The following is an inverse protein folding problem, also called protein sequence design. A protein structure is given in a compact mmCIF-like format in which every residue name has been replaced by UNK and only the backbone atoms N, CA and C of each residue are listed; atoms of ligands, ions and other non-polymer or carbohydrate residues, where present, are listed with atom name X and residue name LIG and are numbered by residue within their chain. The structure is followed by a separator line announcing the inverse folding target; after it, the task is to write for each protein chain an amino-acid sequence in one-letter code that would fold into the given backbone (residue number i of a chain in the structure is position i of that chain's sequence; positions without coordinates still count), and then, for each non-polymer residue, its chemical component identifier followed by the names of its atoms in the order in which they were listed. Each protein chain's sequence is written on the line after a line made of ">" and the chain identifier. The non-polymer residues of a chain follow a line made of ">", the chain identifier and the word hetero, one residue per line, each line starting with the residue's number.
data_IF_527274859731
#
_entry.id   IF_527274859731
#
_cell.length_a   1.000
_cell.length_b   1.000
_cell.length_c   1.000
_cell.angle_alpha   90.00
_cell.angle_beta   90.00
_cell.angle_gamma   90.00
#
_symmetry.space_group_name_H-M   'P 1'
#
loop_
_entity.id
_entity.type
_entity.pdbx_description
1 polymer ?
#
# COMPACT_ATOMS: atom_id res chain seq x y z
N UNK A 1 13.81 -10.95 -47.15
CA UNK A 1 14.33 -11.76 -45.90
C UNK A 1 14.36 -10.85 -44.72
N UNK A 2 14.69 -9.31 -44.88
CA UNK A 2 14.84 -8.51 -44.13
C UNK A 2 13.28 -7.86 -43.58
N UNK A 3 12.42 -8.11 -43.91
CA UNK A 3 10.90 -8.14 -42.92
C UNK A 3 10.54 -8.91 -41.98
N UNK A 4 11.35 -10.27 -42.08
CA UNK A 4 11.01 -10.85 -41.07
C UNK A 4 11.58 -10.67 -39.59
N UNK A 5 13.18 -10.96 -39.64
CA UNK A 5 13.99 -9.90 -39.06
C UNK A 5 13.71 -8.47 -38.49
N UNK A 6 13.03 -7.62 -38.49
CA UNK A 6 12.43 -6.54 -38.41
C UNK A 6 11.90 -6.70 -37.29
N UNK A 7 10.46 -7.24 -38.00
CA UNK A 7 9.42 -7.90 -37.05
C UNK A 7 10.14 -8.79 -35.49
N UNK A 8 10.78 -9.93 -36.02
CA UNK A 8 10.93 -10.54 -35.11
C UNK A 8 12.09 -9.90 -33.97
N UNK A 9 13.17 -8.77 -34.32
CA UNK A 9 13.55 -8.01 -33.63
C UNK A 9 12.44 -7.07 -32.62
N UNK A 10 11.58 -6.45 -33.16
CA UNK A 10 10.49 -6.01 -32.59
C UNK A 10 9.83 -6.46 -31.38
N UNK A 11 9.63 -7.73 -32.05
CA UNK A 11 8.63 -8.82 -30.80
C UNK A 11 9.89 -9.63 -29.72
N UNK A 12 10.80 -9.48 -29.89
CA UNK A 12 11.82 -9.50 -29.19
C UNK A 12 12.49 -8.16 -28.29
N UNK A 13 12.02 -7.24 -28.51
CA UNK A 13 12.46 -5.89 -27.53
C UNK A 13 11.36 -5.72 -26.81
N UNK A 14 9.81 -6.27 -27.51
CA UNK A 14 8.90 -5.89 -26.53
C UNK A 14 8.66 -7.14 -25.26
N UNK A 15 9.23 -8.00 -25.88
CA UNK A 15 9.41 -8.98 -24.75
C UNK A 15 10.74 -8.87 -23.46
N UNK A 16 11.36 -8.15 -23.74
CA UNK A 16 12.80 -7.86 -22.70
C UNK A 16 12.49 -6.26 -22.03
N UNK A 17 11.07 -5.57 -22.45
CA UNK A 17 10.64 -4.22 -21.86
C UNK A 17 10.14 -4.60 -20.69
N UNK A 18 9.42 -5.81 -20.33
CA UNK A 18 9.11 -6.22 -19.08
C UNK A 18 9.67 -6.10 -17.68
N UNK A 19 9.91 -4.68 -16.78
CA UNK A 19 9.83 -4.91 -15.53
C UNK A 19 9.18 -5.69 -14.16
N UNK A 20 9.44 -6.94 -14.10
CA UNK A 20 8.57 -7.13 -12.89
C UNK A 20 8.60 -6.41 -11.71
N UNK A 21 7.43 -5.66 -11.71
CA UNK A 21 7.44 -5.25 -10.09
C UNK A 21 6.68 -6.09 -8.70
N UNK A 22 7.83 -6.09 -8.08
CA UNK A 22 7.28 -6.82 -6.55
C UNK A 22 6.42 -5.97 -6.17
N UNK A 23 5.54 -6.53 -5.16
CA UNK A 23 4.68 -5.87 -4.46
C UNK A 23 5.75 -5.40 -3.02
N UNK A 24 5.62 -4.24 -2.57
CA UNK A 24 6.07 -3.46 -1.66
C UNK A 24 6.57 -4.38 -0.69
N UNK A 25 7.25 -4.50 0.28
CA UNK A 25 7.50 -5.27 1.63
C UNK A 25 7.16 -4.52 2.74
N UNK A 26 6.48 -3.76 3.81
CA UNK A 26 6.93 -3.21 4.89
C UNK A 26 8.17 -3.05 5.54
N UNK A 27 8.87 -4.33 5.45
CA UNK A 27 10.47 -4.67 5.78
C UNK A 27 11.12 -3.76 4.93
N UNK A 28 11.04 -3.23 3.92
CA UNK A 28 11.61 -2.42 2.75
C UNK A 28 11.99 -0.99 3.78
N UNK A 29 11.18 -0.46 4.41
CA UNK A 29 11.04 0.19 5.23
C UNK A 29 11.50 0.66 6.47
N UNK A 30 11.67 -0.71 7.28
CA UNK A 30 11.94 -0.96 8.86
C UNK A 30 10.26 -0.80 9.28
N UNK A 31 8.90 -1.55 8.79
CA UNK A 31 7.94 -1.50 8.84
C UNK A 31 7.47 -2.78 8.78
N UNK A 32 6.25 -3.43 9.57
CA UNK A 32 5.89 -4.62 9.66
C UNK A 32 4.17 -4.65 9.47
N UNK A 33 3.61 -5.88 9.43
CA UNK A 33 2.35 -6.13 9.78
C UNK A 33 2.02 -5.21 10.48
N UNK A 34 0.54 -4.51 10.43
CA UNK A 34 -0.14 -3.82 11.54
C UNK A 34 0.34 -2.76 11.88
N UNK A 35 1.28 -2.63 11.52
CA UNK A 35 2.33 -1.16 11.97
C UNK A 35 1.26 -0.21 11.15
N UNK A 36 0.70 0.82 12.39
CA UNK A 36 0.13 2.48 11.86
C UNK A 36 1.55 3.33 11.07
N UNK A 37 0.78 4.14 10.18
CA UNK A 37 1.87 5.24 9.60
C UNK A 37 1.15 6.62 9.45
N UNK A 38 1.94 7.69 9.55
CA UNK A 38 1.34 8.88 9.21
C UNK A 38 2.57 9.69 8.28
N UNK A 39 1.88 10.72 7.72
CA UNK A 39 3.66 11.46 6.83
C UNK A 39 3.37 12.29 7.33
N UNK A 40 4.93 12.43 7.84
CA UNK A 40 4.98 14.32 8.45
C UNK A 40 5.50 15.40 7.65
N UNK A 41 5.75 15.18 6.44
CA UNK A 41 5.91 16.11 5.46
C UNK A 41 4.90 16.46 4.85
N UNK A 42 3.39 15.84 5.39
CA UNK A 42 1.92 16.09 4.65
C UNK A 42 1.30 16.57 5.50
N UNK A 43 0.35 17.17 4.14
CA UNK A 43 -1.12 17.88 4.91
C UNK A 43 -1.93 17.16 5.09
N UNK A 44 -1.46 15.80 5.11
CA UNK A 44 -2.40 14.30 5.21
C UNK A 44 -2.28 14.50 6.37
N UNK A 45 -3.59 14.62 7.50
CA UNK A 45 -3.99 14.06 8.80
C UNK A 45 -3.75 12.41 8.55
N UNK A 46 -4.27 11.80 7.59
CA UNK A 46 -4.78 10.58 7.62
C UNK A 46 -3.58 9.45 8.71
N UNK A 47 -4.67 8.43 9.31
CA UNK A 47 -3.22 7.43 9.69
C UNK A 47 -3.71 5.97 8.72
N UNK A 48 -2.69 5.43 8.59
CA UNK A 48 -2.32 4.29 7.70
C UNK A 48 -2.11 2.97 8.49
N UNK A 49 -3.06 1.49 8.55
CA UNK A 49 -2.43 0.95 8.71
C UNK A 49 -1.70 -0.16 7.46
N UNK A 50 -0.73 -0.83 7.75
CA UNK A 50 0.38 -1.52 7.04
C UNK A 50 0.38 -2.59 6.86
N UNK A 51 0.20 -3.67 5.83
CA UNK A 51 -0.06 -5.26 5.65
C UNK A 51 1.25 -5.56 4.76
N UNK A 52 2.03 -7.04 5.33
CA UNK A 52 2.77 -7.61 4.68
C UNK A 52 2.48 -7.81 3.05
N UNK A 53 1.14 -7.80 2.62
CA UNK A 53 1.02 -7.86 1.22
C UNK A 53 1.67 -7.18 0.45
N UNK A 54 1.95 -5.35 0.74
CA UNK A 54 2.18 -4.23 0.45
C UNK A 54 1.16 -3.29 0.56
N UNK A 55 -0.15 -3.64 1.05
CA UNK A 55 -0.99 -2.24 1.12
C UNK A 55 -1.35 -2.17 1.67
N UNK A 56 -1.89 -0.51 2.13
CA UNK A 56 -2.73 0.01 3.31
C UNK A 56 -3.84 0.22 3.11
N UNK A 57 -4.52 0.78 4.53
CA UNK A 57 -5.82 0.53 4.82
C UNK A 57 -5.81 1.83 5.59
N UNK A 58 -6.91 3.31 5.54
CA UNK A 58 -7.33 4.07 5.77
C UNK A 58 -7.76 4.19 7.60
N UNK A 59 -7.44 4.64 8.35
CA UNK A 59 -8.29 5.03 9.16
C UNK A 59 -8.89 6.25 9.38
N UNK A 60 -10.03 6.63 9.14
CA UNK A 60 -11.00 7.30 8.75
C UNK A 60 -11.10 8.80 9.30
N UNK A 61 -10.87 8.21 10.40
CA UNK A 61 -10.68 9.74 11.95
C UNK A 61 -10.61 9.13 13.39
N UNK A 62 -9.43 10.29 13.70
CA UNK A 62 -9.21 10.22 14.92
C UNK A 62 -9.80 10.22 16.06
N UNK A 63 -11.05 10.18 15.94
CA UNK A 63 -12.53 9.34 17.06
C UNK A 63 -12.02 8.08 17.36
N UNK A 64 -12.58 7.52 15.60
CA UNK A 64 -12.88 6.45 15.34
C UNK A 64 -11.84 5.56 15.79
N UNK A 65 -10.40 5.92 15.82
CA UNK A 65 -9.28 5.10 16.28
C UNK A 65 -9.48 5.20 18.12
N UNK A 66 -10.13 6.28 18.42
CA UNK A 66 -10.48 5.82 19.88
C UNK A 66 -10.90 3.98 20.16
N UNK A 67 -11.76 4.20 19.54
CA UNK A 67 -11.86 2.50 19.50
C UNK A 67 -11.22 1.26 19.42
N UNK A 68 -10.38 1.91 18.54
CA UNK A 68 -8.85 0.63 18.54
C UNK A 68 -7.82 1.17 19.40
N UNK A 69 -8.14 0.75 20.43
CA UNK A 69 -6.87 1.39 22.07
C UNK A 69 -6.34 0.60 21.97
N UNK A 70 -6.88 -1.19 21.58
CA UNK A 70 -5.80 -2.58 21.63
C UNK A 70 -4.40 -2.05 20.41
N UNK A 71 -4.57 -1.44 19.55
CA UNK A 71 -3.64 -0.97 18.72
C UNK A 71 -2.46 0.26 19.30
N UNK A 72 -2.57 0.60 20.32
CA UNK A 72 -1.86 1.56 21.36
C UNK A 72 -1.92 2.93 21.08
N UNK A 73 -2.84 3.13 20.28
CA UNK A 73 -3.11 4.87 20.02
C UNK A 73 -2.32 5.61 18.94
N UNK A 74 -2.51 6.97 19.16
CA UNK A 74 -1.73 7.77 18.30
C UNK A 74 0.08 7.63 18.59
N UNK A 75 -0.02 7.43 19.75
CA UNK A 75 1.42 7.00 20.36
C UNK A 75 2.44 5.80 19.55
N UNK A 76 1.50 5.02 18.51
CA UNK A 76 1.97 3.41 18.00
C UNK A 76 2.51 4.31 16.90
N UNK A 77 1.51 5.24 16.54
CA UNK A 77 1.77 5.60 14.89
C UNK A 77 3.65 6.42 14.49
N UNK A 78 4.00 5.32 13.26
CA UNK A 78 4.92 5.47 13.19
C UNK A 78 4.87 6.64 11.87
N UNK A 79 5.77 7.66 12.01
CA UNK A 79 6.09 9.36 11.82
C UNK A 79 6.94 8.92 10.17
N UNK A 80 6.81 8.84 8.72
CA UNK A 80 7.30 8.20 7.78
C UNK A 80 7.27 9.75 6.74
N UNK A 81 8.15 9.11 5.25
CA UNK A 81 7.85 10.20 4.58
C UNK A 81 6.76 10.07 3.40
N UNK A 82 6.37 10.82 2.63
CA UNK A 82 5.19 10.58 1.70
C UNK A 82 5.33 9.62 0.74
N UNK A 83 6.68 9.73 0.12
CA UNK A 83 7.27 8.26 -0.47
C UNK A 83 7.22 7.14 0.05
N UNK A 84 7.36 6.84 1.13
CA UNK A 84 7.15 5.43 1.67
C UNK A 84 5.61 4.99 2.09
N UNK A 85 4.63 6.32 2.39
CA UNK A 85 3.49 6.22 2.82
C UNK A 85 2.71 5.46 1.52
N UNK A 86 2.91 6.56 -0.10
CA UNK A 86 2.85 6.26 -1.75
C UNK A 86 3.91 4.60 -1.84
N UNK A 87 4.23 4.35 -1.41
CA UNK A 87 4.84 3.36 -2.02
C UNK A 87 4.02 1.72 -1.40
N UNK A 88 2.79 2.07 -0.82
CA UNK A 88 1.74 1.22 -0.36
C UNK A 88 0.63 1.56 -0.91
N UNK A 89 -0.42 1.15 -1.71
CA UNK A 89 -1.40 1.19 -2.47
C UNK A 89 -2.65 1.30 -1.13
N UNK A 90 -3.76 1.96 -1.21
CA UNK A 90 -4.70 2.08 -0.83
C UNK A 90 -5.66 1.16 -0.70
N UNK A 91 -6.40 0.33 -0.06
CA UNK A 91 -7.22 -0.99 -0.18
C UNK A 91 -8.53 0.10 -0.01
N UNK A 92 -9.70 0.30 -0.87
CA UNK A 92 -10.92 0.81 -1.12
C UNK A 92 -11.83 -0.12 -0.66
N UNK A 93 -11.70 -1.32 -0.34
CA UNK A 93 -12.11 -2.16 0.21
C UNK A 93 -12.74 -2.47 1.77
N UNK A 94 -14.26 -2.63 1.97
CA UNK A 94 -14.45 -2.44 3.94
C UNK A 94 -15.31 -3.10 3.40
N UNK A 95 -15.38 -3.91 5.06
CA UNK A 95 -16.74 -4.86 5.10
C UNK A 95 -17.81 -3.83 5.29
N UNK A 96 -19.14 -4.49 4.60
CA UNK A 96 -20.19 -3.84 4.76
C UNK A 96 -20.85 -4.33 5.80
N UNK A 97 -21.19 -3.66 7.09
CA UNK A 97 -21.46 -3.49 8.13
C UNK A 97 -22.97 -3.69 8.47
N UNK A 98 -23.41 -3.54 7.42
CA UNK A 98 -25.03 -3.03 7.25
C UNK A 98 -25.64 -4.56 7.57
N UNK A 99 -24.74 -5.32 6.24
CA UNK A 99 -25.69 -7.05 6.65
C UNK A 99 -24.90 -7.65 6.71
N UNK A 100 -23.39 -7.82 7.92
CA UNK A 100 -22.31 -8.26 8.53
C UNK A 100 -21.58 -9.19 7.32
N UNK A 101 -21.24 -8.54 6.24
CA UNK A 101 -21.34 -9.55 5.19
C UNK A 101 -19.50 -9.44 5.42
N UNK A 102 -19.15 -11.01 5.96
CA UNK A 102 -18.18 -11.33 5.70
C UNK A 102 -17.20 -11.40 4.78
N UNK A 103 -17.29 -10.84 3.37
CA UNK A 103 -16.42 -11.04 2.63
C UNK A 103 -15.96 -9.67 2.48
N UNK A 104 -14.48 -9.40 2.51
CA UNK A 104 -13.32 -8.44 1.95
C UNK A 104 -12.87 -8.57 1.38
#
# INVERSE_FOLDING_TARGET
>A
MNKLLFFFGLFLAVFFGFSTVSATSPSDYNLKEGDLISAIFSDDPDVYIVNEHGYKRLFLNPEIFKFYTHLGGFANVKLITPEVRDAFPTVGLFRNCEKNDPKV
#
